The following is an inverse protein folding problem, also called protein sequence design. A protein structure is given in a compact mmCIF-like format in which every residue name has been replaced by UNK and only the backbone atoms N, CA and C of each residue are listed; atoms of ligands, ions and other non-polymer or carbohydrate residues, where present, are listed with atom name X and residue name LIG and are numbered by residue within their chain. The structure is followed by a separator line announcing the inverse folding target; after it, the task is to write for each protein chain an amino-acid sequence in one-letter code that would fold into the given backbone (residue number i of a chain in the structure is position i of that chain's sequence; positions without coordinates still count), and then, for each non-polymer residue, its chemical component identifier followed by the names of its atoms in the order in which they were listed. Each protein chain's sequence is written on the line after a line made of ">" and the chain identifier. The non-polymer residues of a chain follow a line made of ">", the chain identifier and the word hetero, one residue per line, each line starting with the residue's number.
data_IF_258805454174
#
_entry.id   IF_258805454174
#
_cell.length_a   1.000
_cell.length_b   1.000
_cell.length_c   1.000
_cell.angle_alpha   90.00
_cell.angle_beta   90.00
_cell.angle_gamma   90.00
#
_symmetry.space_group_name_H-M   'P 1'
#
loop_
_entity.id
_entity.type
_entity.pdbx_description
1 polymer ?
#
# COMPACT_ATOMS: atom_id res chain seq x y z
N UNK A 1 -22.55 -13.21 16.16
CA UNK A 1 -20.89 -12.56 15.69
C UNK A 1 -21.02 -12.03 14.65
N UNK A 2 -20.58 -10.26 14.52
CA UNK A 2 -20.97 -9.65 13.37
C UNK A 2 -20.32 -9.81 12.23
N UNK A 3 -21.50 -9.72 10.92
CA UNK A 3 -20.40 -10.05 9.77
C UNK A 3 -20.34 -8.61 9.03
N UNK A 4 -19.02 -9.11 8.49
CA UNK A 4 -17.95 -7.94 8.19
C UNK A 4 -17.84 -8.13 6.70
N UNK A 5 -18.73 -7.25 5.64
CA UNK A 5 -17.87 -7.64 4.39
C UNK A 5 -17.13 -6.81 4.09
N UNK A 6 -15.94 -7.17 2.98
CA UNK A 6 -15.11 -6.18 2.39
C UNK A 6 -15.51 -5.99 1.15
N UNK A 7 -15.63 -4.54 0.29
CA UNK A 7 -15.60 -4.75 -0.93
C UNK A 7 -14.61 -3.97 -1.48
N UNK A 8 -13.80 -4.45 -2.39
CA UNK A 8 -12.27 -4.19 -2.48
C UNK A 8 -12.13 -4.65 -4.30
N UNK A 9 -12.60 -4.66 -5.43
CA UNK A 9 -12.26 -4.82 -6.67
C UNK A 9 -11.41 -4.21 -7.20
N UNK A 10 -10.10 -4.66 -7.43
CA UNK A 10 -8.56 -4.21 -7.89
C UNK A 10 -8.60 -4.51 -9.54
N UNK A 11 -7.94 -4.00 -9.77
CA UNK A 11 -7.11 -4.03 -11.04
C UNK A 11 -5.21 -4.04 -11.08
N UNK A 12 -4.80 -5.06 -11.19
CA UNK A 12 -3.75 -5.07 -11.04
C UNK A 12 -2.87 -5.51 -9.41
N UNK A 13 -1.47 -5.42 -9.09
CA UNK A 13 -0.87 -5.71 -8.28
C UNK A 13 -1.15 -4.73 -7.55
N UNK A 14 -1.55 -4.39 -6.45
CA UNK A 14 -1.57 -3.40 -5.80
C UNK A 14 -1.52 -3.16 -3.94
N UNK A 15 -0.85 -2.48 -3.44
CA UNK A 15 -0.70 -2.87 -1.90
C UNK A 15 -1.91 -2.62 -1.15
N UNK A 16 -3.15 -2.07 -1.70
CA UNK A 16 -4.03 -2.26 -0.85
C UNK A 16 -5.04 -3.94 -0.89
N UNK A 17 -4.30 -5.01 -1.72
CA UNK A 17 -4.51 -5.87 -1.57
C UNK A 17 -4.18 -6.63 0.10
N UNK A 18 -2.79 -6.48 -0.03
CA UNK A 18 -2.23 -6.86 1.71
C UNK A 18 -2.80 -6.25 2.87
N UNK A 19 -3.35 -4.95 2.53
CA UNK A 19 -4.05 -4.14 3.35
C UNK A 19 -5.60 -4.49 4.07
N UNK A 20 -6.14 -5.39 2.94
CA UNK A 20 -7.55 -5.70 2.92
C UNK A 20 -7.17 -6.91 3.49
N UNK A 21 -6.63 -8.13 2.99
CA UNK A 21 -6.30 -9.07 3.54
C UNK A 21 -5.68 -8.95 5.40
N UNK A 22 -4.83 -8.51 5.63
CA UNK A 22 -4.69 -8.40 6.72
C UNK A 22 -5.26 -7.49 8.11
N UNK A 23 -6.61 -6.64 7.15
CA UNK A 23 -7.26 -6.30 7.95
C UNK A 23 -8.62 -6.63 8.20
N UNK A 24 -8.70 -8.12 7.28
CA UNK A 24 -9.90 -9.33 7.71
C UNK A 24 -9.01 -10.06 8.51
N UNK A 25 -8.06 -10.65 8.60
CA UNK A 25 -7.61 -11.67 9.33
C UNK A 25 -6.90 -10.74 10.58
N UNK A 26 -7.18 -9.49 11.08
CA UNK A 26 -6.86 -8.69 12.03
C UNK A 26 -8.02 -9.06 13.16
N UNK A 27 -9.55 -9.17 12.49
CA UNK A 27 -10.83 -9.40 12.67
C UNK A 27 -10.88 -10.96 12.78
N UNK A 28 -10.17 -12.07 12.14
CA UNK A 28 -10.56 -13.31 12.93
C UNK A 28 -9.31 -13.66 13.65
N UNK A 29 -7.94 -13.00 14.22
CA UNK A 29 -7.04 -13.32 14.83
C UNK A 29 -7.41 -12.74 16.33
N UNK A 30 -8.13 -11.81 16.38
CA UNK A 30 -7.78 -10.67 17.59
C UNK A 30 -9.59 -10.65 18.34
N UNK A 31 -10.46 -10.70 17.56
CA UNK A 31 -11.84 -10.86 18.25
C UNK A 31 -12.24 -11.86 18.81
N UNK A 32 -11.94 -12.77 19.15
CA UNK A 32 -12.69 -13.91 19.89
C UNK A 32 -13.89 -14.33 19.59
N UNK A 33 -13.74 -14.62 18.47
CA UNK A 33 -14.97 -14.78 17.42
C UNK A 33 -16.38 -13.57 17.04
N UNK A 34 -16.03 -12.24 17.80
CA UNK A 34 -17.09 -11.24 17.47
C UNK A 34 -17.46 -10.63 16.50
N UNK A 35 -16.62 -11.15 15.57
CA UNK A 35 -16.60 -10.88 14.41
C UNK A 35 -16.25 -12.15 13.04
N UNK A 36 -17.01 -11.97 11.51
CA UNK A 36 -16.87 -12.63 10.66
C UNK A 36 -16.76 -12.11 9.46
N UNK A 37 -15.32 -11.83 9.51
CA UNK A 37 -14.85 -11.27 7.99
C UNK A 37 -15.30 -12.05 7.25
N UNK A 38 -16.01 -11.18 5.75
CA UNK A 38 -16.13 -11.89 4.37
C UNK A 38 -15.28 -11.16 3.53
N UNK A 39 -14.54 -11.22 1.97
CA UNK A 39 -14.09 -10.74 1.23
C UNK A 39 -14.66 -10.81 0.03
N UNK A 40 -15.24 -9.61 -0.61
CA UNK A 40 -16.33 -10.26 -1.59
C UNK A 40 -14.97 -9.87 -2.90
N UNK A 41 -15.18 -11.10 -3.67
CA UNK A 41 -14.55 -11.51 -5.10
C UNK A 41 -15.65 -11.35 -6.57
N UNK A 42 -16.02 -9.82 -6.69
CA UNK A 42 -16.42 -9.24 -7.32
C UNK A 42 -16.64 -9.50 -8.82
N UNK A 43 -15.76 -9.71 -9.23
CA UNK A 43 -14.47 -10.04 -10.64
C UNK A 43 -14.04 -11.25 -10.81
N UNK A 44 -13.50 -11.90 -10.19
CA UNK A 44 -12.22 -12.91 -10.01
C UNK A 44 -10.89 -12.94 -9.43
N UNK A 45 -11.12 -11.78 -8.85
CA UNK A 45 -9.59 -11.01 -8.99
C UNK A 45 -8.95 -11.29 -8.05
N UNK A 46 -9.87 -12.05 -6.63
CA UNK A 46 -9.32 -12.57 -5.53
C UNK A 46 -9.07 -14.29 -5.84
N UNK A 47 -9.07 -14.70 -7.10
CA UNK A 47 -9.03 -16.35 -7.12
C UNK A 47 -7.61 -16.45 -6.90
N UNK A 48 -6.43 -16.52 -7.18
CA UNK A 48 -4.78 -16.34 -6.99
C UNK A 48 -5.08 -16.56 -5.36
N UNK A 49 -5.85 -15.67 -4.07
CA UNK A 49 -5.78 -15.50 -2.86
C UNK A 49 -6.36 -16.52 -2.00
N UNK A 50 -6.76 -18.02 -2.57
CA UNK A 50 -7.76 -18.69 -2.04
C UNK A 50 -6.78 -19.46 -0.69
N UNK A 51 -5.94 -19.83 -1.55
CA UNK A 51 -4.95 -20.70 -0.45
C UNK A 51 -4.30 -19.72 0.63
N UNK A 52 -3.95 -18.51 0.82
CA UNK A 52 -3.96 -17.18 1.51
C UNK A 52 -5.05 -16.96 2.43
N UNK A 53 -6.42 -17.48 1.47
CA UNK A 53 -7.72 -17.12 2.70
C UNK A 53 -7.70 -18.31 3.60
N UNK A 54 -7.79 -19.43 3.19
CA UNK A 54 -7.76 -20.69 3.92
C UNK A 54 -6.92 -20.46 5.41
N UNK A 55 -5.70 -20.51 4.78
CA UNK A 55 -4.56 -20.34 5.66
C UNK A 55 -5.00 -19.41 6.98
N UNK A 56 -5.62 -18.42 6.80
CA UNK A 56 -6.06 -17.20 7.15
C UNK A 56 -7.69 -17.34 7.78
N UNK A 57 -8.20 -17.99 7.37
CA UNK A 57 -9.55 -18.52 7.97
C UNK A 57 -10.40 -17.24 7.74
N UNK A 58 -10.40 -17.10 6.54
CA UNK A 58 -10.83 -15.38 6.06
C UNK A 58 -12.32 -16.22 5.06
N UNK A 59 -13.29 -15.65 5.05
CA UNK A 59 -14.45 -16.02 4.19
C UNK A 59 -14.39 -15.36 2.91
N UNK A 60 -14.60 -16.07 1.56
CA UNK A 60 -14.36 -15.45 0.45
C UNK A 60 -16.09 -15.40 0.02
N UNK A 61 -16.80 -14.53 -0.69
CA UNK A 61 -18.11 -15.26 -1.74
C UNK A 61 -17.55 -14.25 -3.26
N UNK A 62 -18.02 -15.20 -4.39
CA UNK A 62 -17.65 -14.76 -5.95
C UNK A 62 -18.81 -14.78 -6.15
N UNK A 63 -18.73 -13.68 -7.02
CA UNK A 63 -19.98 -12.87 -7.61
C UNK A 63 -20.61 -13.90 -8.93
N UNK A 64 -21.57 -14.51 -9.42
CA UNK A 64 -21.90 -14.59 -10.72
C UNK A 64 -22.20 -13.39 -11.59
N UNK A 65 -20.93 -12.97 -12.47
CA UNK A 65 -21.20 -11.93 -13.14
C UNK A 65 -21.61 -12.38 -14.60
N UNK A 66 -22.39 -11.77 -15.05
CA UNK A 66 -22.77 -11.64 -16.56
C UNK A 66 -21.81 -11.17 -17.25
N UNK A 67 -20.31 -10.68 -17.28
CA UNK A 67 -19.29 -10.06 -18.35
C UNK A 67 -18.12 -10.62 -17.45
N UNK A 68 -17.37 -11.42 -18.50
CA UNK A 68 -15.96 -11.53 -18.13
C UNK A 68 -15.12 -10.11 -17.75
N UNK A 69 -14.58 -9.67 -17.23
CA UNK A 69 -13.84 -8.60 -16.95
C UNK A 69 -12.34 -9.14 -16.76
N UNK A 70 -11.90 -8.71 -17.57
CA UNK A 70 -9.86 -8.77 -17.17
C UNK A 70 -9.47 -7.77 -16.30
N UNK A 71 -9.12 -8.60 -14.91
CA UNK A 71 -8.16 -7.89 -13.60
C UNK A 71 -7.17 -7.21 -14.20
N UNK A 72 -6.26 -8.19 -15.04
CA UNK A 72 -4.97 -7.89 -15.27
C UNK A 72 -4.43 -6.76 -16.44
N UNK A 73 -5.49 -5.63 -16.28
CA UNK A 73 -5.02 -4.47 -17.44
C UNK A 73 -4.46 -3.81 -16.67
N UNK A 74 -3.38 -3.45 -17.33
CA UNK A 74 -2.38 -2.35 -17.31
C UNK A 74 -2.29 -1.30 -18.30
N UNK A 75 -2.06 0.16 -17.86
CA UNK A 75 -2.58 1.56 -18.38
C UNK A 75 -3.37 2.31 -17.93
N UNK A 76 -3.63 3.81 -18.49
CA UNK A 76 -4.61 4.58 -17.35
C UNK A 76 -5.79 4.48 -18.16
N UNK A 77 -6.05 4.57 -19.32
CA UNK A 77 -7.32 4.14 -20.03
C UNK A 77 -8.29 3.16 -19.72
N UNK A 78 -7.44 1.70 -19.91
CA UNK A 78 -7.69 0.83 -19.77
C UNK A 78 -8.43 0.53 -18.59
N UNK A 79 -7.57 0.92 -17.42
CA UNK A 79 -8.09 0.81 -15.96
C UNK A 79 -9.32 1.55 -15.60
N UNK A 80 -9.86 2.53 -16.15
CA UNK A 80 -11.20 3.11 -16.22
C UNK A 80 -12.37 2.64 -16.74
N UNK A 81 -12.09 2.08 -18.01
CA UNK A 81 -13.42 1.37 -18.72
C UNK A 81 -13.08 0.00 -17.47
N UNK A 82 -11.97 -0.44 -17.08
CA UNK A 82 -12.21 -1.72 -16.30
C UNK A 82 -13.14 -1.40 -14.85
N UNK A 83 -13.29 -0.23 -14.35
CA UNK A 83 -13.92 0.03 -13.34
C UNK A 83 -15.12 0.81 -13.76
N UNK A 84 -15.81 0.97 -14.99
CA UNK A 84 -16.44 1.23 -15.10
C UNK A 84 -17.80 0.17 -15.79
N UNK A 85 -16.82 -1.05 -16.27
CA UNK A 85 -16.89 -2.20 -16.33
C UNK A 85 -17.86 -3.17 -15.13
N UNK A 86 -16.94 -3.22 -13.75
CA UNK A 86 -16.89 -3.20 -12.37
C UNK A 86 -18.06 -3.14 -11.95
N UNK A 87 -18.25 -1.57 -12.14
CA UNK A 87 -19.88 -0.71 -11.26
C UNK A 87 -21.01 -1.49 -12.26
N UNK A 88 -20.88 -1.73 -14.12
CA UNK A 88 -22.19 -2.32 -13.74
C UNK A 88 -22.43 -3.58 -13.67
N UNK A 89 -21.23 -4.53 -13.91
CA UNK A 89 -21.27 -5.92 -13.85
C UNK A 89 -21.99 -6.45 -11.99
N UNK A 90 -21.26 -5.09 -11.20
CA UNK A 90 -21.26 -5.90 -9.99
C UNK A 90 -22.95 -5.00 -9.17
N UNK A 91 -23.44 -4.22 -10.26
CA UNK A 91 -24.61 -3.43 -9.68
C UNK A 91 -25.47 -4.17 -8.65
N UNK A 92 -26.15 -5.47 -9.72
CA UNK A 92 -26.92 -6.10 -9.03
C UNK A 92 -26.37 -7.18 -7.94
N UNK A 93 -25.65 -7.61 -7.86
CA UNK A 93 -25.04 -8.88 -7.41
C UNK A 93 -24.45 -7.91 -5.86
N UNK A 94 -23.93 -6.85 -5.88
CA UNK A 94 -23.65 -6.29 -4.44
C UNK A 94 -24.82 -5.74 -4.01
N UNK A 95 -26.32 -5.24 -4.81
CA UNK A 95 -27.31 -4.96 -4.00
C UNK A 95 -28.00 -6.43 -3.41
N UNK A 96 -27.96 -7.33 -4.12
CA UNK A 96 -28.68 -8.74 -3.77
C UNK A 96 -27.81 -9.02 -2.92
N UNK A 97 -26.62 -8.92 -2.16
CA UNK A 97 -25.72 -9.27 -1.04
C UNK A 97 -26.51 -8.87 0.24
N UNK A 98 -26.39 -7.17 -0.40
CA UNK A 98 -26.38 -6.25 1.11
C UNK A 98 -28.15 -6.11 1.33
N UNK A 99 -29.09 -7.10 0.57
CA UNK A 99 -30.73 -7.09 0.87
C UNK A 99 -30.63 -8.89 1.69
N UNK A 100 -29.91 -9.44 1.08
CA UNK A 100 -30.45 -10.74 1.45
C UNK A 100 -29.12 -11.36 3.01
N UNK A 101 -28.03 -11.08 2.10
CA UNK A 101 -27.00 -11.61 3.47
C UNK A 101 -27.06 -10.46 4.63
N UNK A 102 -27.57 -9.72 4.41
CA UNK A 102 -27.60 -8.21 5.78
C UNK A 102 -26.44 -8.09 6.40
N UNK A 103 -25.43 -8.17 5.94
CA UNK A 103 -23.74 -8.07 6.69
C UNK A 103 -24.12 -6.59 7.49
N UNK A 104 -23.37 -6.60 8.78
CA UNK A 104 -23.29 -5.46 9.69
C UNK A 104 -22.76 -4.26 8.81
N UNK A 105 -21.36 -4.74 8.74
CA UNK A 105 -20.92 -3.48 7.82
C UNK A 105 -20.36 -4.16 6.76
N UNK A 106 -20.38 -2.98 5.92
CA UNK A 106 -19.68 -3.08 4.46
C UNK A 106 -18.40 -2.02 4.23
N UNK A 107 -17.31 -2.47 4.40
CA UNK A 107 -15.78 -1.80 4.50
C UNK A 107 -15.56 -2.32 2.74
N UNK A 108 -15.75 -0.70 2.32
CA UNK A 108 -15.68 0.12 1.04
C UNK A 108 -13.65 -0.05 0.97
N UNK A 109 -13.33 -0.32 0.01
CA UNK A 109 -11.64 -0.03 0.17
C UNK A 109 -11.76 0.97 -1.56
N UNK A 110 -11.85 -0.08 -2.60
CA UNK A 110 -11.60 0.36 -4.02
C UNK A 110 -13.26 0.56 -4.96
N UNK A 111 -13.18 1.44 -5.48
CA UNK A 111 -14.24 1.12 -6.75
C UNK A 111 -15.62 2.06 -6.02
N UNK A 112 -15.29 3.16 -4.47
CA UNK A 112 -16.80 3.41 -3.42
C UNK A 112 -17.19 4.10 -4.08
N UNK A 113 -17.24 4.55 -5.18
CA UNK A 113 -18.49 5.21 -5.95
C UNK A 113 -20.14 3.82 -6.27
N UNK A 114 -19.50 2.81 -6.34
CA UNK A 114 -20.83 1.72 -6.45
C UNK A 114 -21.28 1.81 -5.39
N UNK A 115 -20.70 1.21 -4.15
CA UNK A 115 -21.55 1.69 -2.66
C UNK A 115 -21.86 2.74 -2.49
N UNK A 116 -21.56 3.67 -2.52
CA UNK A 116 -21.87 5.32 -2.26
C UNK A 116 -23.40 5.24 -3.07
N UNK A 117 -23.40 4.48 -4.46
CA UNK A 117 -24.51 5.08 -5.10
C UNK A 117 -25.72 4.04 -4.41
N UNK A 118 -25.56 2.70 -4.39
CA UNK A 118 -26.22 2.06 -3.75
C UNK A 118 -27.01 2.48 -2.56
N UNK A 119 -26.05 2.79 -1.58
CA UNK A 119 -26.92 3.12 -0.45
C UNK A 119 -27.39 4.68 -0.52
N UNK A 120 -27.13 5.82 -1.85
CA UNK A 120 -28.25 7.02 -1.59
C UNK A 120 -29.77 6.54 -2.29
N UNK A 121 -29.36 5.37 -3.38
CA UNK A 121 -30.79 4.94 -3.55
C UNK A 121 -31.09 3.91 -2.95
N UNK A 122 -30.92 2.84 -2.66
CA UNK A 122 -31.46 2.10 -1.46
C UNK A 122 -31.24 2.10 0.26
N UNK A 123 -32.19 1.54 0.47
CA UNK A 123 -31.97 1.80 1.82
C UNK A 123 -31.88 0.21 2.79
N UNK A 124 -30.69 -0.15 3.40
CA UNK A 124 -29.74 -1.44 3.18
C UNK A 124 -30.05 -1.13 5.57
N UNK A 125 -30.12 -2.02 6.00
CA UNK A 125 -29.64 -2.35 7.38
C UNK A 125 -28.07 -2.45 7.67
N UNK A 126 -27.15 -2.34 6.60
CA UNK A 126 -26.18 -2.61 7.01
C UNK A 126 -25.75 -0.98 6.67
N UNK A 127 -24.41 -1.34 7.59
CA UNK A 127 -23.28 0.10 8.13
C UNK A 127 -22.90 0.27 7.01
N UNK A 128 -22.39 1.25 6.49
CA UNK A 128 -21.44 1.80 4.77
C UNK A 128 -20.11 2.47 5.73
N UNK A 129 -19.10 1.68 5.71
CA UNK A 129 -17.70 2.42 5.88
C UNK A 129 -16.62 2.87 4.72
N UNK A 130 -15.89 3.63 4.61
CA UNK A 130 -15.29 3.93 3.63
C UNK A 130 -13.62 3.73 3.76
N UNK A 131 -12.89 3.09 3.21
CA UNK A 131 -11.39 3.29 3.71
C UNK A 131 -10.91 3.99 2.30
N UNK A 132 -10.32 5.66 2.71
CA UNK A 132 -9.61 6.15 1.63
C UNK A 132 -8.00 5.45 1.17
N UNK A 133 -7.78 5.43 0.17
CA UNK A 133 -6.91 4.86 -0.50
C UNK A 133 -6.11 6.15 -1.51
N UNK A 134 -4.85 6.74 -1.18
CA UNK A 134 -4.43 7.58 -1.52
C UNK A 134 -4.99 9.24 -1.39
N UNK A 135 -4.36 9.77 -1.91
CA UNK A 135 -4.78 11.44 -2.25
C UNK A 135 -5.89 11.43 -3.17
N UNK A 136 -7.48 11.51 -2.34
CA UNK A 136 -8.83 11.55 -3.12
C UNK A 136 -8.63 13.06 -4.28
N UNK A 137 -8.62 12.84 -5.16
CA UNK A 137 -8.74 14.06 -6.06
C UNK A 137 -10.78 14.39 -6.17
N UNK A 138 -11.57 15.51 -5.01
CA UNK A 138 -12.54 15.49 -5.05
C UNK A 138 -12.99 16.56 -6.10
N UNK A 139 -13.91 16.28 -7.18
CA UNK A 139 -13.80 16.98 -7.95
C UNK A 139 -15.76 17.50 -7.59
N UNK A 140 -16.21 18.18 -8.06
CA UNK A 140 -17.86 18.59 -7.49
C UNK A 140 -18.48 17.24 -7.43
N UNK A 141 -18.60 16.55 -8.80
CA UNK A 141 -19.56 15.60 -8.70
C UNK A 141 -19.52 14.57 -7.22
N UNK A 142 -18.06 14.53 -7.08
CA UNK A 142 -17.58 13.66 -6.47
C UNK A 142 -18.06 13.81 -5.12
N UNK A 143 -17.83 15.13 -4.96
CA UNK A 143 -18.44 15.97 -3.51
C UNK A 143 -20.01 16.05 -3.23
N UNK A 144 -20.63 15.94 -4.39
CA UNK A 144 -21.50 16.20 -4.42
C UNK A 144 -22.61 14.72 -3.75
N UNK A 145 -22.31 13.32 -4.42
CA UNK A 145 -22.43 12.18 -4.37
C UNK A 145 -22.05 12.12 -2.53
N UNK A 146 -21.13 11.83 -2.16
CA UNK A 146 -20.34 11.72 -1.36
C UNK A 146 -21.26 12.73 0.05
N UNK A 147 -21.65 14.55 -0.06
CA UNK A 147 -22.75 14.69 0.49
C UNK A 147 -24.24 14.18 0.99
N UNK A 148 -24.70 13.65 -0.70
CA UNK A 148 -25.64 13.12 -0.79
C UNK A 148 -25.90 11.58 0.44
N UNK A 149 -24.18 11.01 0.14
CA UNK A 149 -24.17 9.47 1.30
C UNK A 149 -23.87 9.54 2.46
N UNK A 150 -24.12 11.31 3.07
CA UNK A 150 -23.28 11.35 4.39
C UNK A 150 -23.76 10.76 5.61
N UNK A 151 -25.35 10.76 5.35
CA UNK A 151 -26.41 10.30 6.37
C UNK A 151 -25.80 8.63 6.86
N UNK A 152 -25.84 7.87 5.83
CA UNK A 152 -25.33 6.79 5.57
C UNK A 152 -23.97 5.97 5.80
N UNK A 153 -23.34 7.30 5.59
CA UNK A 153 -21.82 6.54 5.78
C UNK A 153 -21.47 6.49 7.10
N UNK A 154 -21.73 5.39 7.86
CA UNK A 154 -20.65 5.38 9.63
C UNK A 154 -19.97 6.08 9.85
N UNK A 155 -18.57 5.69 9.13
CA UNK A 155 -17.54 6.02 9.38
C UNK A 155 -16.33 6.19 8.13
N UNK A 156 -15.58 6.91 8.30
CA UNK A 156 -14.68 6.89 6.83
C UNK A 156 -12.84 6.65 7.89
N UNK A 157 -12.32 5.97 7.12
CA UNK A 157 -11.10 5.57 7.50
C UNK A 157 -10.02 6.29 6.70
N UNK A 158 -8.94 6.91 7.10
CA UNK A 158 -8.11 7.84 6.65
C UNK A 158 -6.51 6.67 7.22
N UNK A 159 -5.33 6.51 6.02
CA UNK A 159 -4.33 5.55 6.64
C UNK A 159 -3.33 6.02 6.82
N UNK A 160 -3.12 8.09 6.89
CA UNK A 160 -1.90 8.95 7.42
C UNK A 160 -2.65 9.79 8.14
N UNK A 161 -2.16 10.52 8.77
CA UNK A 161 -2.68 11.78 9.44
C UNK A 161 -3.00 12.52 8.30
N UNK A 162 -2.30 13.40 7.39
CA UNK A 162 -2.24 14.08 6.42
C UNK A 162 -3.68 14.23 5.58
N UNK A 163 -4.24 12.49 5.38
CA UNK A 163 -4.95 12.41 4.42
C UNK A 163 -6.63 12.37 5.48
N UNK A 164 -6.33 12.44 6.61
CA UNK A 164 -7.49 12.29 7.45
C UNK A 164 -7.21 14.05 8.08
N UNK A 165 -6.46 14.71 8.00
CA UNK A 165 -6.83 16.18 8.50
C UNK A 165 -7.36 16.65 7.09
N UNK A 166 -6.84 16.60 5.53
CA UNK A 166 -7.41 16.83 4.62
C UNK A 166 -8.80 16.57 4.60
N UNK A 167 -9.26 15.68 4.66
CA UNK A 167 -10.64 14.85 4.89
C UNK A 167 -11.27 15.97 6.06
N UNK A 168 -11.28 16.00 7.19
CA UNK A 168 -11.64 17.68 8.00
C UNK A 168 -12.12 18.58 6.94
N UNK A 169 -11.28 18.84 6.63
CA UNK A 169 -11.03 20.01 5.78
C UNK A 169 -12.08 20.10 4.99
N UNK A 170 -12.44 18.97 4.32
CA UNK A 170 -13.25 18.83 2.94
C UNK A 170 -14.64 19.18 3.68
N UNK A 171 -15.01 19.41 4.88
CA UNK A 171 -15.98 19.41 5.70
C UNK A 171 -17.28 18.73 4.72
N UNK A 172 -17.16 17.53 4.61
CA UNK A 172 -18.21 16.23 3.62
C UNK A 172 -18.84 15.94 4.63
N UNK A 173 -18.35 15.16 5.92
CA UNK A 173 -18.78 15.09 7.23
C UNK A 173 -18.86 15.07 8.23
N UNK A 174 -19.31 14.57 9.65
CA UNK A 174 -18.82 15.53 10.89
C UNK A 174 -17.63 15.06 10.82
N UNK A 175 -16.72 15.44 11.81
CA UNK A 175 -15.21 15.23 12.04
C UNK A 175 -15.26 14.10 12.97
N UNK A 176 -16.00 13.42 13.75
CA UNK A 176 -16.24 12.24 14.67
C UNK A 176 -16.53 11.16 14.03
N UNK A 177 -16.65 11.16 12.72
CA UNK A 177 -17.26 10.22 11.49
C UNK A 177 -15.87 10.01 10.57
N UNK A 178 -14.69 10.97 10.89
CA UNK A 178 -13.21 10.65 10.15
C UNK A 178 -12.29 9.87 11.29
N UNK A 179 -11.86 8.67 10.96
CA UNK A 179 -11.01 8.06 11.45
C UNK A 179 -9.79 7.87 10.92
N UNK A 180 -8.34 8.31 11.66
CA UNK A 180 -7.16 7.92 11.74
C UNK A 180 -7.02 6.48 12.01
N UNK A 181 -7.06 5.70 10.64
CA UNK A 181 -6.51 4.23 10.90
C UNK A 181 -5.31 3.97 10.10
N UNK A 182 -4.23 3.24 10.95
CA UNK A 182 -2.91 2.70 9.75
C UNK A 182 -3.68 1.47 9.36
N UNK A 183 -2.81 0.75 8.20
CA UNK A 183 -3.02 0.56 7.02
C UNK A 183 -2.60 -1.21 7.97
N UNK A 184 -2.48 -2.34 8.33
CA UNK A 184 -2.33 -3.42 9.01
C UNK A 184 -1.21 -3.82 7.71
N UNK A 185 0.15 -3.32 7.65
CA UNK A 185 1.11 -3.76 6.70
C UNK A 185 1.99 -4.72 7.48
N UNK A 186 2.47 -4.46 8.74
CA UNK A 186 3.18 -5.64 9.23
C UNK A 186 2.58 -6.49 10.34
N UNK A 187 2.98 -7.79 9.79
CA UNK A 187 3.24 -9.06 10.36
C UNK A 187 4.39 -9.34 10.62
N UNK A 188 5.06 -9.14 12.26
CA UNK A 188 6.12 -9.34 12.68
C UNK A 188 6.59 -10.72 12.87
N UNK A 189 5.64 -12.02 12.93
CA UNK A 189 6.09 -12.86 13.08
C UNK A 189 6.74 -13.91 11.23
N UNK A 190 5.87 -13.04 10.31
CA UNK A 190 6.01 -13.52 8.84
C UNK A 190 7.51 -12.82 8.59
N UNK A 191 7.62 -11.42 8.58
CA UNK A 191 9.25 -10.45 8.40
C UNK A 191 9.76 -11.20 8.86
N UNK A 192 9.57 -12.26 10.26
CA UNK A 192 11.13 -12.69 11.20
C UNK A 192 11.60 -14.09 10.35
N UNK A 193 10.79 -14.65 9.88
CA UNK A 193 10.50 -15.96 9.43
C UNK A 193 11.34 -15.64 7.89
N UNK A 194 10.78 -14.52 7.06
CA UNK A 194 10.91 -14.03 5.75
C UNK A 194 12.36 -13.79 5.73
N UNK A 195 13.27 -12.85 6.64
CA UNK A 195 14.48 -12.29 6.36
C UNK A 195 15.47 -13.51 6.60
N UNK A 196 15.13 -14.85 7.20
CA UNK A 196 15.98 -16.04 7.16
C UNK A 196 16.47 -16.26 6.26
N UNK A 197 15.15 -15.98 4.86
CA UNK A 197 15.36 -17.01 3.65
C UNK A 197 16.80 -16.41 2.88
N UNK A 198 17.93 -16.59 2.28
CA UNK A 198 19.11 -17.22 1.52
C UNK A 198 18.90 -15.87 0.38
N UNK A 199 19.89 -15.39 0.45
CA UNK A 199 19.65 -15.05 -1.09
C UNK A 199 20.27 -15.48 -2.10
N UNK A 200 19.95 -15.49 -3.45
CA UNK A 200 20.52 -16.73 -4.66
C UNK A 200 21.00 -15.41 -5.48
N UNK A 201 21.82 -16.00 -5.79
CA UNK A 201 22.62 -15.11 -7.11
C UNK A 201 23.20 -13.49 -6.52
N UNK A 202 23.45 -13.45 -5.28
CA UNK A 202 23.68 -11.99 -4.55
C UNK A 202 25.54 -11.84 -4.59
N UNK A 203 25.87 -11.19 -4.71
CA UNK A 203 27.42 -11.11 -4.61
C UNK A 203 27.53 -10.60 -2.88
N UNK A 204 27.72 -11.84 -2.22
CA UNK A 204 27.83 -11.54 -0.15
C UNK A 204 28.93 -10.21 -0.30
N UNK A 205 29.61 -10.42 -1.20
CA UNK A 205 30.75 -9.35 -0.42
C UNK A 205 31.19 -7.79 -1.03
N UNK A 206 29.41 -7.62 -1.91
CA UNK A 206 28.97 -6.15 -1.96
C UNK A 206 28.13 -5.76 -1.44
N UNK A 207 28.80 -4.44 -0.61
CA UNK A 207 27.25 -3.70 -0.57
C UNK A 207 26.46 -3.10 -1.42
N UNK A 208 24.98 -3.34 -1.08
CA UNK A 208 24.18 -2.50 -2.06
C UNK A 208 22.79 -1.72 -1.06
N UNK A 209 22.17 -1.07 -2.15
CA UNK A 209 21.01 -0.59 -1.82
C UNK A 209 19.83 -1.19 -2.68
N UNK A 210 18.86 -1.01 -2.29
CA UNK A 210 17.56 -1.56 -2.71
C UNK A 210 16.78 -0.48 -2.92
N UNK A 211 16.27 -0.49 -3.94
CA UNK A 211 14.40 0.04 -3.78
C UNK A 211 13.03 -0.92 -4.33
N UNK A 212 12.04 -0.61 -4.09
CA UNK A 212 11.10 -1.60 -4.37
C UNK A 212 9.81 -1.18 -4.67
N UNK A 213 9.43 -1.73 -6.31
CA UNK A 213 7.79 -1.16 -6.14
C UNK A 213 7.44 -1.34 -7.86
N UNK A 214 6.24 -0.95 -8.02
CA UNK A 214 6.10 -1.22 -9.85
C UNK A 214 6.75 0.00 -10.29
N UNK A 215 7.26 -0.58 -12.02
CA UNK A 215 7.97 0.38 -12.99
C UNK A 215 7.30 1.04 -13.35
N UNK A 216 6.46 2.04 -12.41
CA UNK A 216 5.88 2.89 -12.86
C UNK A 216 6.37 4.55 -12.72
N UNK A 217 5.65 5.66 -13.73
CA UNK A 217 5.89 6.70 -13.24
C UNK A 217 5.54 7.15 -11.31
N UNK A 218 4.92 6.92 -10.79
CA UNK A 218 4.61 6.97 -9.39
C UNK A 218 6.38 6.57 -9.00
N UNK A 219 6.36 5.91 -8.72
CA UNK A 219 7.65 5.11 -8.01
C UNK A 219 9.33 5.87 -8.68
N UNK A 220 9.38 6.15 -9.76
CA UNK A 220 10.21 6.92 -10.40
C UNK A 220 11.31 6.62 -10.07
N UNK A 221 11.53 4.99 -10.08
CA UNK A 221 13.16 4.43 -10.49
C UNK A 221 14.20 4.95 -11.00
N UNK A 222 13.54 5.95 -12.32
CA UNK A 222 14.86 6.95 -13.13
C UNK A 222 15.69 7.72 -12.34
N UNK A 223 15.26 7.95 -11.36
CA UNK A 223 15.94 9.26 -10.37
C UNK A 223 16.97 8.41 -9.62
N UNK A 224 16.81 7.39 -8.81
CA UNK A 224 17.83 6.44 -8.64
C UNK A 224 18.96 5.72 -9.52
N UNK A 225 18.13 5.43 -10.60
CA UNK A 225 19.36 5.13 -11.66
C UNK A 225 20.35 6.03 -12.19
N UNK A 226 19.39 7.39 -12.23
CA UNK A 226 20.76 8.89 -12.55
C UNK A 226 21.27 9.18 -11.50
N UNK A 227 21.05 9.14 -10.07
CA UNK A 227 21.34 9.40 -9.45
C UNK A 227 22.89 8.19 -9.06
N UNK A 228 22.26 7.06 -9.52
CA UNK A 228 23.75 5.67 -9.15
C UNK A 228 25.19 5.89 -10.10
N UNK A 229 24.62 6.55 -11.05
CA UNK A 229 25.56 7.00 -12.00
C UNK A 229 26.40 8.10 -11.80
N UNK A 230 26.19 9.29 -10.96
CA UNK A 230 26.94 9.51 -9.76
C UNK A 230 27.74 8.64 -8.66
N UNK A 231 26.68 8.86 -7.81
CA UNK A 231 27.38 7.43 -6.74
C UNK A 231 28.65 6.99 -7.20
N UNK A 232 28.81 6.23 -7.90
CA UNK A 232 29.30 5.16 -8.78
C UNK A 232 30.58 5.72 -9.11
N UNK A 233 30.92 6.99 -9.61
CA UNK A 233 31.89 7.73 -9.62
C UNK A 233 33.14 7.80 -8.39
N UNK A 234 32.38 7.54 -7.15
CA UNK A 234 32.49 8.09 -6.14
C UNK A 234 33.33 6.47 -5.33
N UNK A 235 32.12 6.02 -5.24
CA UNK A 235 32.20 4.18 -4.96
C UNK A 235 31.70 3.13 -5.84
N UNK A 236 32.71 2.83 -6.62
CA UNK A 236 32.40 2.10 -8.27
C UNK A 236 31.80 0.94 -7.31
N UNK A 237 32.26 -0.09 -6.13
CA UNK A 237 32.02 -1.30 -6.13
C UNK A 237 30.58 -1.32 -5.40
N UNK A 238 29.73 -0.72 -5.01
CA UNK A 238 28.09 -0.38 -4.59
C UNK A 238 27.52 -0.71 -5.70
N UNK A 239 26.45 -1.52 -5.48
CA UNK A 239 25.33 -2.46 -6.08
C UNK A 239 24.04 -1.69 -5.76
N UNK A 240 23.19 -1.62 -6.77
CA UNK A 240 21.28 -0.84 -6.55
C UNK A 240 20.87 -2.23 -7.22
N UNK A 241 20.00 -2.48 -6.29
CA UNK A 241 18.35 -3.78 -6.36
C UNK A 241 17.64 -3.18 -6.81
N UNK A 242 17.01 -3.14 -8.40
CA UNK A 242 16.06 -2.30 -8.52
C UNK A 242 14.62 -3.87 -8.11
N UNK A 243 13.49 -3.35 -7.18
CA UNK A 243 12.77 -4.93 -7.73
C UNK A 243 11.55 -4.92 -7.59
N UNK A 244 11.19 -5.66 -8.52
CA UNK A 244 9.43 -4.94 -8.99
C UNK A 244 9.12 -5.49 -11.05
N UNK A 245 8.11 -4.92 -11.41
CA UNK A 245 8.13 -4.92 -12.72
C UNK A 245 6.89 -3.76 -12.77
N UNK A 246 6.61 -3.47 -14.27
CA UNK A 246 5.47 -2.69 -15.01
C UNK A 246 6.29 -2.03 -16.38
N UNK A 247 5.39 -1.38 -16.56
CA UNK A 247 5.57 -0.59 -18.11
C UNK A 247 6.70 0.02 -18.20
N UNK A 248 7.41 0.80 -17.13
CA UNK A 248 9.12 1.04 -18.21
C UNK A 248 9.82 0.56 -17.71
N UNK A 249 9.78 -1.12 -17.35
CA UNK A 249 10.83 -2.10 -17.54
C UNK A 249 11.88 -1.50 -18.70
N UNK A 250 11.69 -1.84 -20.28
CA UNK A 250 12.01 -1.47 -21.02
C UNK A 250 13.14 0.07 -21.03
N UNK A 251 12.68 0.66 -20.71
CA UNK A 251 12.79 2.46 -20.73
C UNK A 251 14.50 2.40 -19.54
N UNK A 252 13.94 1.44 -18.33
CA UNK A 252 14.86 1.15 -17.30
C UNK A 252 16.11 0.60 -17.50
N UNK A 253 15.92 -0.77 -18.24
CA UNK A 253 17.06 -1.21 -18.81
C UNK A 253 17.69 -0.18 -20.09
N UNK A 254 17.40 0.39 -21.38
CA UNK A 254 17.86 1.16 -21.55
C UNK A 254 18.54 2.35 -21.39
N UNK A 255 18.07 2.67 -20.26
CA UNK A 255 19.20 3.98 -19.41
C UNK A 255 20.12 3.24 -18.40
N UNK A 256 20.15 2.26 -18.62
CA UNK A 256 20.85 1.20 -17.62
C UNK A 256 21.99 1.24 -18.66
N UNK A 257 21.65 0.95 -19.43
CA UNK A 257 22.90 0.55 -20.61
C UNK A 257 23.23 1.87 -20.97
N UNK A 258 22.57 2.95 -21.49
CA UNK A 258 22.94 3.88 -22.06
C UNK A 258 24.05 4.67 -21.13
N UNK A 259 24.00 4.76 -19.51
CA UNK A 259 24.61 5.30 -18.85
C UNK A 259 26.48 3.89 -18.27
N UNK A 260 25.99 2.81 -18.81
CA UNK A 260 27.09 2.17 -18.77
C UNK A 260 27.12 1.33 -17.40
N UNK A 261 25.85 1.37 -16.57
CA UNK A 261 26.09 0.54 -15.30
C UNK A 261 24.99 -0.93 -15.44
N UNK A 262 25.22 -1.73 -15.84
CA UNK A 262 24.76 -3.12 -15.91
C UNK A 262 24.98 -4.26 -15.36
N UNK A 263 26.83 -3.18 -14.48
CA UNK A 263 27.54 -3.79 -13.66
C UNK A 263 26.99 -3.69 -12.36
N UNK A 264 26.76 -2.67 -12.06
CA UNK A 264 26.26 -2.02 -10.43
C UNK A 264 24.51 -1.95 -10.39
N UNK A 265 23.80 -2.00 -11.82
CA UNK A 265 22.43 -1.49 -11.41
C UNK A 265 21.69 -3.31 -11.78
N UNK A 266 20.79 -3.78 -10.86
CA UNK A 266 20.03 -5.32 -11.24
C UNK A 266 18.54 -4.92 -11.26
N UNK A 267 18.22 -5.09 -12.20
CA UNK A 267 16.86 -5.06 -12.23
C UNK A 267 16.34 -6.38 -12.08
N UNK A 268 15.66 -7.13 -10.66
CA UNK A 268 14.84 -8.13 -10.02
C UNK A 268 13.23 -8.09 -10.47
N UNK A 269 13.02 -8.74 -11.00
CA UNK A 269 11.55 -8.86 -11.36
C UNK A 269 10.79 -9.11 -10.02
N UNK A 270 9.19 -9.04 -10.02
CA UNK A 270 8.90 -9.02 -8.90
C UNK A 270 9.13 -10.06 -7.84
N UNK A 271 8.86 -9.98 -6.64
CA UNK A 271 9.49 -11.00 -5.55
C UNK A 271 8.57 -10.73 -3.85
N UNK A 272 8.14 -12.26 -3.95
CA UNK A 272 7.11 -12.43 -2.94
C UNK A 272 7.61 -12.12 -1.36
N UNK A 273 9.26 -12.46 -1.41
CA UNK A 273 9.78 -12.19 0.21
C UNK A 273 10.53 -10.61 -0.71
N UNK A 274 10.37 -9.40 -0.26
CA UNK A 274 10.82 -8.26 0.08
C UNK A 274 11.57 -8.41 1.92
N UNK A 275 11.18 -8.96 2.59
CA UNK A 275 11.79 -8.84 3.75
C UNK A 275 13.88 -9.40 3.24
N UNK A 276 13.73 -10.34 3.16
CA UNK A 276 15.20 -11.13 2.52
C UNK A 276 16.63 -10.17 1.95
N UNK A 277 16.02 -9.17 1.22
CA UNK A 277 16.28 -8.26 0.64
C UNK A 277 17.00 -6.61 1.45
N UNK A 278 15.63 -6.54 2.14
CA UNK A 278 15.62 -5.23 3.16
C UNK A 278 16.91 -5.26 4.39
N UNK A 279 17.25 -6.84 4.75
CA UNK A 279 17.75 -7.26 5.76
C UNK A 279 18.83 -6.73 5.70
N UNK A 280 19.71 -7.45 4.34
CA UNK A 280 20.92 -7.37 3.81
C UNK A 280 21.35 -5.88 3.46
N UNK A 281 20.34 -5.25 3.04
CA UNK A 281 20.74 -4.29 2.26
C UNK A 281 21.14 -2.85 3.03
N UNK A 282 22.08 -2.56 2.91
CA UNK A 282 22.43 -0.77 3.47
C UNK A 282 21.91 -0.01 3.55
N UNK A 283 20.69 0.27 2.83
CA UNK A 283 19.92 1.35 2.95
C UNK A 283 18.33 1.16 1.80
N UNK A 284 16.92 1.27 2.23
CA UNK A 284 16.13 1.30 0.91
C UNK A 284 16.12 2.91 0.83
N UNK A 285 16.21 2.65 -0.58
CA UNK A 285 16.04 4.18 -1.32
C UNK A 285 14.52 4.40 -1.85
N UNK A 286 13.44 5.27 -1.95
CA UNK A 286 12.48 5.19 -2.17
C UNK A 286 12.27 6.88 -2.88
N UNK A 287 11.97 6.47 -4.27
CA UNK A 287 12.36 7.70 -5.53
C UNK A 287 10.78 8.31 -5.41
N UNK A 288 9.60 7.60 -4.78
CA UNK A 288 8.67 8.11 -4.97
C UNK A 288 7.90 9.57 -5.48
N UNK A 289 7.17 10.06 -6.31
CA UNK A 289 6.54 11.12 -6.39
C UNK A 289 5.46 11.48 -5.34
N UNK A 290 4.84 10.43 -5.16
CA UNK A 290 3.44 10.23 -3.89
C UNK A 290 3.68 8.89 -3.52
N UNK A 291 3.54 8.64 -2.31
CA UNK A 291 3.13 7.69 -1.75
C UNK A 291 1.81 7.92 0.09
N UNK A 292 1.14 7.32 -0.24
CA UNK A 292 0.26 7.03 1.08
C UNK A 292 -0.19 5.14 1.82
N UNK A 293 0.50 5.19 2.42
CA UNK A 293 1.51 5.65 3.13
C UNK A 293 2.91 5.31 2.64
N UNK A 294 2.82 4.35 1.95
CA UNK A 294 4.48 3.84 1.61
C UNK A 294 4.78 2.50 2.13
N UNK A 295 3.90 1.58 1.39
CA UNK A 295 4.10 0.16 2.51
C UNK A 295 5.61 -0.15 2.67
N UNK A 296 6.13 -0.04 1.35
CA UNK A 296 7.84 -1.05 1.53
C UNK A 296 8.86 -0.11 2.64
N UNK A 297 8.26 1.14 2.55
CA UNK A 297 9.09 1.81 3.78
C UNK A 297 9.08 1.30 5.06
N UNK A 298 7.88 1.37 5.52
CA UNK A 298 7.21 0.44 6.64
C UNK A 298 7.76 -0.76 7.16
N UNK A 299 7.54 -1.73 5.69
CA UNK A 299 7.87 -3.17 6.17
C UNK A 299 9.86 -2.93 5.88
N UNK A 300 10.65 -1.88 5.57
CA UNK A 300 11.84 -1.96 5.56
C UNK A 300 12.12 -1.39 7.22
N UNK A 301 11.44 -0.42 7.53
CA UNK A 301 11.48 -0.29 9.37
C UNK A 301 11.33 -1.36 10.26
N UNK A 302 10.59 -2.31 9.68
CA UNK A 302 10.40 -3.28 10.64
C UNK A 302 11.79 -4.48 10.09
N UNK A 303 11.81 -4.37 8.94
CA UNK A 303 13.22 -5.10 8.53
C UNK A 303 14.74 -4.36 9.79
N UNK A 304 14.10 -3.79 9.94
CA UNK A 304 15.28 -2.86 10.61
C UNK A 304 16.25 -2.35 9.81
N UNK A 305 15.91 -1.67 8.54
CA UNK A 305 17.14 -1.34 7.53
C UNK A 305 16.54 0.11 7.32
N UNK A 306 17.52 1.05 7.34
CA UNK A 306 17.37 2.45 6.96
C UNK A 306 16.96 2.88 5.59
N UNK A 307 16.50 4.04 6.07
CA UNK A 307 15.83 4.50 4.74
C UNK A 307 15.64 6.32 4.25
N UNK A 308 16.13 6.00 2.79
CA UNK A 308 16.22 7.10 2.42
C UNK A 308 14.85 7.61 1.05
N UNK A 309 14.33 8.72 1.86
CA UNK A 309 12.98 8.68 0.95
C UNK A 309 13.09 9.75 0.57
N UNK A 310 11.98 10.04 -0.71
CA UNK A 310 11.34 11.68 -1.53
C UNK A 310 10.63 11.65 0.12
N UNK A 311 10.97 13.34 0.17
CA UNK A 311 9.93 14.08 0.56
C UNK A 311 8.66 14.18 0.43
N UNK A 312 8.04 13.28 -0.46
CA UNK A 312 6.75 13.31 -1.08
C UNK A 312 5.24 13.44 -0.18
N UNK A 313 4.34 13.85 -0.38
CA UNK A 313 3.15 13.30 0.18
C UNK A 313 2.34 11.99 0.16
N UNK A 314 2.30 11.40 1.50
CA UNK A 314 1.95 11.94 2.68
C UNK A 314 2.62 11.53 3.77
N UNK A 315 2.87 10.01 3.40
CA UNK A 315 3.50 8.95 3.96
C UNK A 315 4.79 8.99 4.63
N UNK A 316 5.97 9.19 3.79
CA UNK A 316 7.05 9.54 3.68
C UNK A 316 7.49 11.01 4.43
N UNK A 317 6.71 11.45 4.43
CA UNK A 317 6.91 13.02 5.30
C UNK A 317 6.68 12.54 6.40
N UNK A 318 5.65 11.88 6.80
CA UNK A 318 4.94 11.40 8.09
C UNK A 318 5.54 10.52 8.83
N UNK A 319 5.72 9.23 8.11
CA UNK A 319 6.49 8.03 8.89
C UNK A 319 8.08 8.46 9.33
N UNK A 320 9.35 8.68 8.03
CA UNK A 320 10.33 9.00 8.22
C UNK A 320 10.38 10.32 9.08
N UNK A 321 10.11 11.84 8.98
CA UNK A 321 10.62 12.81 9.43
C UNK A 321 12.22 13.00 9.58
N UNK A 322 12.06 13.58 11.45
CA UNK A 322 13.72 13.75 11.12
C UNK A 322 14.42 12.74 11.87
N UNK A 323 13.78 11.61 12.09
CA UNK A 323 14.09 10.93 13.38
C UNK A 323 14.17 9.40 12.85
N UNK A 324 13.52 9.33 12.09
CA UNK A 324 13.28 7.61 11.18
C UNK A 324 13.95 7.12 10.22
N UNK A 325 15.23 8.12 9.60
CA UNK A 325 16.00 7.82 8.08
C UNK A 325 16.09 9.11 7.73
N UNK A 326 16.51 9.32 6.21
CA UNK A 326 16.40 10.28 6.06
C UNK A 326 15.79 11.26 4.73
N UNK A 327 14.99 12.20 4.50
CA UNK A 327 14.25 12.53 3.88
C UNK A 327 15.04 13.67 3.05
N UNK A 328 14.74 13.62 1.17
CA UNK A 328 15.43 14.70 0.22
C UNK A 328 14.54 14.86 -0.78
N UNK A 329 14.84 16.11 -1.09
CA UNK A 329 13.75 16.90 -1.47
C UNK A 329 13.35 16.00 -3.20
N UNK A 330 12.19 15.95 -2.81
CA UNK A 330 10.87 15.23 -3.83
C UNK A 330 11.55 15.78 -5.34
N UNK A 331 11.65 13.99 -6.13
CA UNK A 331 12.35 14.55 -7.57
C UNK A 331 13.40 15.25 -7.83
N UNK A 332 14.62 15.70 -6.93
CA UNK A 332 15.52 15.83 -7.33
C UNK A 332 16.82 15.32 -7.02
N UNK A 333 17.91 14.93 -8.04
CA UNK A 333 18.82 13.83 -8.23
C UNK A 333 20.00 14.46 -7.25
N UNK A 334 20.24 15.92 -7.04
CA UNK A 334 21.27 16.64 -6.72
C UNK A 334 21.12 16.30 -4.83
N UNK A 335 19.56 16.44 -4.54
CA UNK A 335 19.17 15.94 -3.20
C UNK A 335 19.41 14.98 -3.16
N UNK A 336 19.09 13.65 -3.99
CA UNK A 336 19.33 12.07 -3.86
C UNK A 336 20.60 11.72 -3.67
N UNK A 337 21.81 12.56 -4.21
CA UNK A 337 22.87 12.29 -4.19
C UNK A 337 24.27 12.53 -2.75
N UNK A 338 23.59 13.76 -2.58
CA UNK A 338 23.97 14.55 -1.19
C UNK A 338 23.45 13.67 0.24
N UNK A 339 22.15 13.11 0.27
CA UNK A 339 21.66 12.42 0.99
C UNK A 339 22.19 11.02 1.02
N UNK A 340 22.28 10.15 -0.36
CA UNK A 340 23.05 8.87 -0.14
C UNK A 340 24.97 9.14 0.78
N UNK A 341 25.58 10.09 -0.09
CA UNK A 341 26.51 10.21 0.12
C UNK A 341 26.78 10.53 1.82
N UNK A 342 25.76 11.30 2.20
CA UNK A 342 25.56 11.56 3.81
C UNK A 342 25.21 10.38 4.57
N UNK A 343 24.49 9.18 4.21
CA UNK A 343 24.41 8.42 4.88
C UNK A 343 25.71 7.33 5.06
N UNK A 344 26.32 6.98 3.84
CA UNK A 344 27.77 6.18 3.61
C UNK A 344 28.76 7.11 4.68
N UNK A 345 28.66 8.27 4.93
CA UNK A 345 29.52 8.89 6.51
C UNK A 345 29.19 9.01 7.49
N UNK A 346 27.83 8.32 7.36
CA UNK A 346 27.01 8.80 8.65
C UNK A 346 27.50 8.15 10.09
N UNK A 347 27.70 8.32 11.15
CA UNK A 347 28.00 7.57 12.09
C UNK A 347 27.30 6.42 12.30
N UNK A 348 27.64 5.48 13.00
CA UNK A 348 26.70 4.27 13.24
C UNK A 348 26.08 3.81 14.53
N UNK A 349 26.20 5.04 15.13
CA UNK A 349 25.27 5.55 16.13
C UNK A 349 24.17 6.12 15.87
N UNK A 350 24.52 7.22 15.11
CA UNK A 350 23.09 7.64 14.08
C UNK A 350 22.21 7.07 13.35
N UNK A 351 22.88 5.95 12.63
CA UNK A 351 22.47 5.16 12.12
C UNK A 351 21.61 4.22 12.79
N UNK A 352 21.80 3.63 13.55
CA UNK A 352 21.34 2.56 14.43
C UNK A 352 19.95 3.34 15.30
N UNK A 353 20.96 5.00 15.74
CA UNK A 353 19.52 5.82 16.45
C UNK A 353 17.97 5.94 15.37
N UNK A 354 18.29 5.77 14.47
CA UNK A 354 17.14 6.42 13.15
C UNK A 354 16.69 5.19 12.67
N UNK A 355 17.27 4.33 12.97
CA UNK A 355 16.50 2.84 13.01
C UNK A 355 15.92 2.27 13.67
N UNK A 356 16.22 2.62 14.90
CA UNK A 356 15.58 2.19 15.99
C UNK A 356 14.57 2.98 15.87
N UNK A 357 13.86 3.95 15.99
CA UNK A 357 13.37 5.42 15.72
C UNK A 357 12.23 4.67 14.52
N UNK A 358 12.21 4.07 13.48
CA UNK A 358 11.30 3.71 12.06
C UNK A 358 11.40 2.73 12.69
N UNK A 359 11.92 1.58 13.01
CA UNK A 359 11.13 0.60 13.62
C UNK A 359 10.11 0.40 14.82
N UNK A 360 10.57 1.42 16.02
CA UNK A 360 9.47 1.72 16.74
C UNK A 360 7.71 2.23 16.33
N UNK A 361 8.43 2.91 15.17
CA UNK A 361 7.60 3.74 14.65
C UNK A 361 6.49 2.50 13.78
N UNK A 362 6.94 2.15 13.23
CA UNK A 362 6.25 0.70 12.42
C UNK A 362 5.11 0.02 13.33
N UNK A 363 5.60 0.12 14.36
CA UNK A 363 4.36 -0.99 15.02
C UNK A 363 2.91 -0.27 15.25
N UNK A 364 2.66 1.04 14.62
CA UNK A 364 1.38 1.47 14.41
C UNK A 364 0.70 0.83 13.50
N UNK A 365 1.95 0.07 12.66
CA UNK A 365 0.98 -0.52 11.41
C UNK A 365 1.02 -2.18 11.56
N UNK A 366 0.68 -2.35 12.60
CA UNK A 366 0.77 -3.67 12.85
C UNK A 366 -0.38 -4.03 13.28
N UNK A 367 -1.21 -5.51 12.68
CA UNK A 367 -2.39 -6.08 12.51
C UNK A 367 -2.85 -6.25 13.50
N UNK A 368 -2.09 -5.70 14.95
CA UNK A 368 -3.06 -5.70 16.32
C UNK A 368 -3.36 -4.52 16.15
N UNK A 369 -2.22 -3.68 15.93
CA UNK A 369 -2.75 -2.00 16.46
C UNK A 369 -3.75 -1.72 15.59
N UNK A 370 -3.88 -2.54 14.22
CA UNK A 370 -5.33 -1.73 13.54
C UNK A 370 -6.51 -2.56 14.01
N UNK A 371 -6.51 -3.81 14.52
CA UNK A 371 -7.54 -4.39 14.64
C UNK A 371 -8.20 -3.62 16.08
N UNK A 372 -6.91 -3.16 17.24
CA UNK A 372 -7.48 -2.51 18.13
C UNK A 372 -8.06 -0.95 17.86
N UNK A 373 -7.51 -0.44 16.86
CA UNK A 373 -8.34 1.14 17.16
C UNK A 373 -9.87 0.22 15.88
N UNK A 374 -9.88 0.10 15.11
CA UNK A 374 -10.96 -0.74 13.82
C UNK A 374 -12.40 -0.79 15.44
N UNK A 375 -11.76 -2.07 16.16
CA UNK A 375 -13.15 -2.77 16.55
C UNK A 375 -13.51 -1.72 17.68
N UNK A 376 -13.22 -0.78 18.19
CA UNK A 376 -13.81 0.17 18.58
C UNK A 376 -14.86 0.85 18.12
N UNK A 377 -14.91 0.88 16.96
CA UNK A 377 -15.66 1.57 16.07
C UNK A 377 -16.73 0.57 15.36
N UNK A 378 -16.37 -0.67 15.35
CA UNK A 378 -17.66 -2.08 15.34
C UNK A 378 -18.49 -2.16 16.20
N UNK A 379 -18.76 -1.30 16.77
CA UNK A 379 -20.41 -1.77 17.75
C UNK A 379 -21.38 -2.18 17.30
#
# INVERSE_FOLDING_TARGET
>A
MKNIYYWCPFVGNIATIKAVINSAHSLVKYSDKKFSPLIINSCGEWDDYKESFEKKKIRSKKFENFFLIDTNTSGYLKSRITYIKIFLSCFFSLKKILKIDKPEYLIAHLITSLPIFLFIIFRFQTKLIIRISGKVKMNFFRKFLWKLCKKKIEFITCPTEETYQNFIRLNILDANKIIYLPDPIINISEILNKKKDKLINFDKNKDFFVTVGRYTKQKNHLLAIKCFAKILKINPAIILYIIGDGELKKRYMQEISNLNLNNNIKLISYQQNIPKYLDKSLALISTSLWEDPGFVMIEAAACNTFIISSNCSSGPKEFVGNNNGILFENNNIESLEKNILKFLKMDSHEVMKKKIGAKKNSINFTKFRHFKILSNYLI
#
